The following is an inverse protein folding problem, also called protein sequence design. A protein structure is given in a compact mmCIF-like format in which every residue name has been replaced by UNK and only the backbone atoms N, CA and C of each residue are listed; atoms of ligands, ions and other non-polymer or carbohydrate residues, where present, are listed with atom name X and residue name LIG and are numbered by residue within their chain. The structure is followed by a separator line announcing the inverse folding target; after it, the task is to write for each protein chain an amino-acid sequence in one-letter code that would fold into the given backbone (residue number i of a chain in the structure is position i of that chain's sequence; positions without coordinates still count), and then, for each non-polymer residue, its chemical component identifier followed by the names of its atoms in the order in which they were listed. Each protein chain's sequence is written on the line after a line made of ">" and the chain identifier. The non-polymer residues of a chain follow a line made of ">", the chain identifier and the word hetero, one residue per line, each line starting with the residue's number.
data_IF_334098692537
#
_entry.id   IF_334098692537
#
_cell.length_a   1.000
_cell.length_b   1.000
_cell.length_c   1.000
_cell.angle_alpha   90.00
_cell.angle_beta   90.00
_cell.angle_gamma   90.00
#
_symmetry.space_group_name_H-M   'P 1'
#
loop_
_entity.id
_entity.type
_entity.pdbx_description
1 polymer ?
#
# COMPACT_ATOMS: atom_id res chain seq x y z
N UNK A 1 1.22 -37.82 4.63
CA UNK A 1 2.47 -37.13 5.70
C UNK A 1 2.48 -37.71 6.97
N UNK A 2 3.40 -38.24 7.58
CA UNK A 2 3.59 -39.37 8.73
C UNK A 2 3.93 -38.19 10.17
N UNK A 3 2.76 -37.44 10.62
CA UNK A 3 2.69 -36.62 11.62
C UNK A 3 2.06 -37.46 12.95
N UNK A 4 2.84 -37.00 14.15
CA UNK A 4 1.60 -37.53 15.36
C UNK A 4 1.15 -36.46 15.40
N UNK A 5 -0.84 -36.55 15.52
CA UNK A 5 -1.64 -35.22 16.08
C UNK A 5 -2.03 -35.91 17.37
N UNK A 6 -2.36 -34.72 18.32
CA UNK A 6 -3.24 -34.61 19.00
C UNK A 6 -4.49 -35.19 18.78
N UNK A 7 -5.31 -35.72 19.66
CA UNK A 7 -6.49 -36.37 19.26
C UNK A 7 -7.12 -35.37 19.34
N UNK A 8 -8.81 -35.31 18.23
CA UNK A 8 -9.52 -34.20 18.04
C UNK A 8 -10.19 -33.60 19.35
N UNK A 9 -10.42 -32.61 19.66
CA UNK A 9 -10.89 -32.18 20.74
C UNK A 9 -10.11 -32.37 22.29
N UNK A 10 -8.39 -32.58 21.83
CA UNK A 10 -7.51 -32.52 23.25
C UNK A 10 -7.60 -31.27 23.89
N UNK A 11 -7.77 -31.34 25.35
CA UNK A 11 -7.83 -30.04 26.31
C UNK A 11 -6.49 -29.61 25.86
N UNK A 12 -5.13 -30.38 25.87
CA UNK A 12 -3.86 -29.89 25.11
C UNK A 12 -3.90 -29.02 24.62
N UNK A 13 -4.77 -29.01 23.42
CA UNK A 13 -4.76 -28.02 22.16
C UNK A 13 -5.08 -26.50 23.26
N UNK A 14 -6.48 -26.37 23.48
CA UNK A 14 -6.54 -25.10 24.12
C UNK A 14 -4.79 -24.57 25.07
N UNK A 15 -4.76 -25.53 26.08
CA UNK A 15 -3.64 -24.85 27.01
C UNK A 15 -2.32 -24.72 26.18
N UNK A 16 -1.74 -25.01 24.50
CA UNK A 16 -0.86 -24.75 23.90
C UNK A 16 -1.18 -23.50 24.01
N UNK A 17 -2.30 -23.63 22.73
CA UNK A 17 -2.72 -21.87 22.06
C UNK A 17 -2.65 -21.06 23.30
N UNK A 18 -2.31 -20.97 24.57
CA UNK A 18 -2.44 -20.18 25.50
C UNK A 18 -0.91 -19.96 26.32
N UNK A 19 -0.79 -21.12 26.30
CA UNK A 19 0.88 -21.44 26.45
C UNK A 19 1.66 -20.30 25.42
N UNK A 20 1.62 -20.59 24.32
CA UNK A 20 2.52 -20.46 23.04
C UNK A 20 2.18 -18.53 22.63
N UNK A 21 1.20 -18.17 23.56
CA UNK A 21 0.42 -17.05 23.16
C UNK A 21 -0.03 -17.11 21.79
N UNK A 22 -0.60 -17.86 20.54
CA UNK A 22 -0.67 -18.28 19.50
C UNK A 22 -2.09 -17.57 18.49
N UNK A 23 -1.42 -16.33 18.03
CA UNK A 23 -2.30 -15.10 17.22
C UNK A 23 -2.60 -15.43 15.88
N UNK A 24 -1.40 -16.02 15.01
CA UNK A 24 -1.94 -15.85 13.84
C UNK A 24 -1.14 -18.02 13.19
N UNK A 25 -1.74 -17.88 12.29
CA UNK A 25 -1.80 -19.04 11.10
C UNK A 25 -0.92 -18.76 9.88
N UNK A 26 -0.71 -20.41 9.88
CA UNK A 26 0.23 -20.92 10.75
C UNK A 26 1.38 -20.45 11.46
N UNK A 27 1.15 -21.22 12.47
CA UNK A 27 2.68 -21.12 13.66
C UNK A 27 2.96 -22.66 14.21
N UNK A 28 4.73 -22.44 13.48
CA UNK A 28 5.45 -23.80 13.74
C UNK A 28 6.55 -23.16 14.98
N UNK A 29 5.95 -24.11 16.36
CA UNK A 29 6.87 -23.72 17.58
C UNK A 29 7.83 -24.73 17.39
N UNK A 30 9.06 -24.40 17.73
CA UNK A 30 10.26 -25.59 17.89
C UNK A 30 11.03 -25.61 18.80
N UNK A 31 10.97 -26.49 19.48
CA UNK A 31 10.74 -27.87 21.15
C UNK A 31 12.22 -28.14 21.04
N UNK A 32 13.34 -27.95 21.88
CA UNK A 32 14.44 -28.61 21.68
C UNK A 32 14.70 -30.01 22.07
N UNK A 33 15.77 -30.83 22.32
CA UNK A 33 15.71 -31.82 22.98
C UNK A 33 15.17 -32.26 24.72
N UNK A 34 15.82 -30.33 25.19
CA UNK A 34 15.33 -30.37 26.93
C UNK A 34 13.87 -30.19 26.79
N UNK A 35 13.33 -30.26 25.83
CA UNK A 35 11.54 -30.09 25.87
C UNK A 35 11.92 -28.23 26.13
N UNK A 36 12.65 -27.76 25.75
CA UNK A 36 12.42 -26.21 25.87
C UNK A 36 12.51 -25.00 24.35
N UNK A 37 11.48 -24.17 24.90
CA UNK A 37 11.17 -23.90 23.43
C UNK A 37 12.51 -23.10 22.32
N UNK A 38 12.84 -23.37 21.65
CA UNK A 38 14.03 -22.50 20.63
C UNK A 38 13.81 -22.08 19.63
N UNK A 39 12.37 -21.75 19.15
CA UNK A 39 11.91 -20.69 18.26
C UNK A 39 10.42 -20.81 18.32
N UNK A 40 9.78 -19.71 18.78
CA UNK A 40 8.58 -19.52 19.05
C UNK A 40 7.46 -19.54 17.72
N UNK A 41 7.56 -19.08 16.74
CA UNK A 41 7.30 -19.40 15.19
C UNK A 41 8.02 -19.52 14.05
N UNK A 42 8.28 -21.21 13.91
CA UNK A 42 9.67 -20.89 12.58
C UNK A 42 8.66 -21.07 11.02
N UNK A 43 7.43 -20.96 11.10
CA UNK A 43 6.66 -21.08 10.03
C UNK A 43 7.49 -20.36 9.01
N UNK A 44 7.69 -18.52 8.82
CA UNK A 44 8.26 -18.03 7.97
C UNK A 44 9.42 -18.18 8.12
N UNK A 45 10.59 -18.76 8.87
CA UNK A 45 11.88 -19.14 8.39
C UNK A 45 11.92 -20.47 7.30
N UNK A 46 10.82 -21.23 7.53
CA UNK A 46 10.66 -22.41 7.10
C UNK A 46 9.96 -21.98 5.28
N UNK A 47 9.07 -20.78 4.95
CA UNK A 47 8.47 -20.38 3.93
C UNK A 47 9.84 -19.85 3.46
N UNK A 48 10.63 -19.18 3.90
CA UNK A 48 11.93 -18.61 3.25
C UNK A 48 13.58 -19.28 3.32
N UNK A 49 13.40 -20.02 3.63
CA UNK A 49 15.13 -20.68 3.72
C UNK A 49 14.80 -22.36 3.22
N UNK A 50 13.49 -23.12 4.13
CA UNK A 50 13.12 -24.34 3.73
C UNK A 50 13.76 -25.11 4.77
N UNK A 51 14.39 -26.20 4.31
CA UNK A 51 15.52 -27.07 5.27
C UNK A 51 16.79 -26.80 5.64
N UNK A 52 17.23 -25.43 5.06
CA UNK A 52 17.90 -25.39 6.01
C UNK A 52 18.47 -24.25 7.32
N UNK A 53 16.78 -24.18 7.53
CA UNK A 53 16.57 -23.93 8.67
C UNK A 53 16.81 -24.52 10.00
N UNK A 54 17.16 -25.57 9.64
CA UNK A 54 17.14 -26.96 10.62
C UNK A 54 18.91 -26.69 10.89
N UNK A 55 19.67 -26.71 12.12
CA UNK A 55 18.53 -27.31 13.05
C UNK A 55 18.22 -26.33 14.74
N UNK A 56 17.48 -25.38 14.01
CA UNK A 56 17.10 -24.01 14.40
C UNK A 56 17.85 -23.43 15.49
N UNK A 57 19.41 -23.89 15.47
CA UNK A 57 20.14 -23.10 16.72
C UNK A 57 20.44 -21.63 16.62
N UNK A 58 20.30 -20.79 17.12
CA UNK A 58 20.68 -19.05 17.72
C UNK A 58 22.17 -19.09 16.49
N UNK A 59 22.95 -20.06 16.23
CA UNK A 59 24.00 -19.69 15.43
C UNK A 59 23.79 -19.81 13.77
N UNK A 60 22.49 -20.93 13.63
CA UNK A 60 22.06 -21.46 12.30
C UNK A 60 21.15 -20.24 11.30
N UNK A 61 20.12 -19.31 12.55
CA UNK A 61 19.36 -18.31 12.30
C UNK A 61 20.28 -17.34 12.18
N UNK A 62 21.22 -16.85 12.85
CA UNK A 62 22.09 -15.80 13.23
C UNK A 62 22.78 -15.82 11.43
N UNK A 63 23.65 -16.67 11.05
CA UNK A 63 24.01 -17.06 9.84
C UNK A 63 22.86 -16.97 8.76
N UNK A 64 21.58 -17.20 8.82
CA UNK A 64 20.74 -17.00 7.50
C UNK A 64 20.02 -15.69 7.99
N UNK A 65 20.03 -14.80 8.54
CA UNK A 65 20.01 -13.38 8.62
C UNK A 65 21.09 -12.40 7.97
N UNK A 66 22.37 -13.20 8.41
CA UNK A 66 23.77 -12.10 7.40
C UNK A 66 23.69 -12.61 5.70
N UNK A 67 23.26 -14.00 5.44
CA UNK A 67 22.54 -13.97 4.18
C UNK A 67 21.83 -13.17 3.82
N UNK A 68 20.44 -13.25 4.42
CA UNK A 68 19.38 -12.32 3.90
C UNK A 68 19.50 -10.73 3.73
N UNK A 69 20.65 -10.07 4.89
CA UNK A 69 20.74 -9.06 4.71
C UNK A 69 21.53 -8.72 3.47
N UNK A 70 22.82 -9.59 3.24
CA UNK A 70 23.78 -9.29 2.05
C UNK A 70 22.68 -9.69 0.64
N UNK A 71 22.36 -10.39 0.77
CA UNK A 71 21.05 -10.03 -0.50
C UNK A 71 20.38 -9.07 -0.67
N UNK A 72 19.74 -8.57 0.54
CA UNK A 72 18.70 -7.28 0.25
C UNK A 72 20.01 -6.10 0.06
N UNK A 73 21.23 -6.25 0.30
CA UNK A 73 22.05 -4.92 0.33
C UNK A 73 22.50 -5.18 -0.87
N UNK A 74 22.95 -6.28 -1.68
CA UNK A 74 23.42 -6.77 -2.80
C UNK A 74 22.15 -6.50 -4.14
N UNK A 75 20.93 -6.12 -3.65
CA UNK A 75 20.07 -6.58 -4.39
C UNK A 75 20.26 -4.88 -5.60
N UNK A 76 19.78 -5.33 -6.73
CA UNK A 76 19.45 -4.52 -7.88
C UNK A 76 17.99 -4.95 -8.68
N UNK A 77 17.99 -3.65 -9.80
CA UNK A 77 16.83 -4.08 -10.41
C UNK A 77 16.27 -5.44 -11.43
N UNK A 78 18.28 -5.41 -12.10
CA UNK A 78 18.50 -6.18 -12.65
C UNK A 78 18.43 -7.74 -11.76
N UNK A 79 19.33 -7.51 -10.76
CA UNK A 79 18.97 -8.96 -9.60
C UNK A 79 17.34 -9.48 -9.88
N UNK A 80 16.77 -8.84 -9.82
CA UNK A 80 15.38 -9.03 -9.56
C UNK A 80 14.46 -9.46 -10.92
N UNK A 81 14.96 -8.45 -11.66
CA UNK A 81 13.90 -8.65 -12.97
C UNK A 81 14.93 -8.81 -14.18
N UNK A 82 15.98 -9.70 -14.25
CA UNK A 82 16.41 -10.30 -15.27
C UNK A 82 17.00 -11.40 -14.88
N UNK A 83 16.52 -12.65 -15.48
CA UNK A 83 16.78 -14.01 -15.48
C UNK A 83 16.84 -14.16 -16.92
N UNK A 84 18.27 -14.90 -17.45
CA UNK A 84 18.88 -15.64 -19.09
C UNK A 84 18.63 -14.05 -19.36
N UNK A 85 17.98 -15.00 -20.94
CA UNK A 85 17.34 -14.05 -21.79
C UNK A 85 15.86 -13.43 -21.52
N UNK A 86 15.44 -13.61 -20.72
CA UNK A 86 14.45 -12.44 -19.78
C UNK A 86 14.82 -11.09 -19.01
N UNK A 87 15.62 -10.31 -19.98
CA UNK A 87 16.02 -9.28 -19.51
C UNK A 87 15.32 -7.68 -19.98
N UNK A 88 14.09 -7.96 -20.61
CA UNK A 88 13.23 -7.08 -20.77
C UNK A 88 11.57 -7.16 -20.22
N UNK A 89 10.68 -5.98 -20.47
CA UNK A 89 9.14 -5.51 -19.86
C UNK A 89 8.44 -5.15 -21.71
N UNK A 90 7.03 -5.30 -21.09
CA UNK A 90 6.44 -4.71 -22.62
C UNK A 90 5.72 -3.87 -22.68
N UNK A 91 6.32 -3.07 -23.09
CA UNK A 91 5.66 -1.34 -23.34
C UNK A 91 4.41 -1.77 -24.01
N UNK A 92 3.37 -0.47 -24.48
CA UNK A 92 2.36 -0.30 -25.56
C UNK A 92 2.58 -1.29 -26.72
N UNK A 93 1.66 -1.69 -27.22
CA UNK A 93 1.87 -2.27 -28.31
C UNK A 93 2.86 -3.75 -28.90
N UNK A 94 3.31 -4.34 -27.17
CA UNK A 94 3.96 -5.19 -27.41
C UNK A 94 5.76 -4.91 -27.58
N UNK A 95 6.14 -3.60 -27.64
CA UNK A 95 7.33 -3.12 -27.57
C UNK A 95 8.31 -3.84 -26.50
N UNK A 96 9.23 -4.60 -26.44
CA UNK A 96 9.92 -4.93 -25.88
C UNK A 96 10.84 -3.96 -25.09
N UNK A 97 11.08 -3.70 -23.95
CA UNK A 97 11.87 -2.68 -23.34
C UNK A 97 13.01 -3.55 -22.68
N UNK A 98 13.88 -2.82 -22.37
CA UNK A 98 15.18 -3.52 -21.64
C UNK A 98 15.14 -2.94 -20.37
N UNK A 99 15.54 -4.13 -19.51
CA UNK A 99 15.31 -4.10 -18.26
C UNK A 99 16.15 -2.68 -17.49
N UNK A 100 17.40 -2.77 -18.61
CA UNK A 100 18.73 -1.66 -18.91
C UNK A 100 18.53 -0.37 -18.90
N UNK A 101 17.36 0.27 -19.44
CA UNK A 101 16.53 1.30 -19.28
C UNK A 101 15.84 1.63 -18.48
N UNK A 102 15.34 1.12 -17.52
CA UNK A 102 14.88 1.31 -16.13
C UNK A 102 15.58 1.23 -15.03
N UNK A 103 16.97 1.00 -14.84
CA UNK A 103 17.92 0.99 -14.22
C UNK A 103 18.24 2.78 -14.16
N UNK A 104 18.09 3.03 -12.33
CA UNK A 104 18.34 4.45 -12.15
C UNK A 104 16.85 4.96 -11.89
N UNK A 105 16.07 3.97 -12.24
CA UNK A 105 14.70 4.69 -12.04
C UNK A 105 13.68 4.49 -10.57
N UNK A 106 12.39 5.11 -10.13
CA UNK A 106 11.28 4.34 -9.17
C UNK A 106 10.98 3.49 -10.20
N UNK A 107 10.48 2.47 -9.08
CA UNK A 107 10.15 1.55 -9.87
C UNK A 107 8.88 0.65 -9.04
N UNK A 108 7.58 1.06 -8.86
CA UNK A 108 6.49 0.33 -8.48
C UNK A 108 6.57 -1.39 -9.00
N UNK A 109 6.61 -1.98 -8.83
CA UNK A 109 5.96 -3.55 -9.21
C UNK A 109 4.71 -3.98 -8.75
N UNK A 110 3.73 -3.72 -9.86
CA UNK A 110 2.40 -3.84 -9.43
C UNK A 110 1.75 -5.06 -9.55
N UNK A 111 1.21 -6.29 -8.43
CA UNK A 111 0.77 -7.39 -9.06
C UNK A 111 -0.92 -7.24 -8.76
N UNK A 112 -1.38 -7.95 -9.60
CA UNK A 112 -2.93 -7.24 -9.81
C UNK A 112 -3.57 -8.44 -10.91
N UNK A 113 -5.09 -8.43 -10.92
CA UNK A 113 -5.85 -9.54 -11.49
C UNK A 113 -6.71 -8.90 -12.31
N UNK A 114 -7.91 -9.08 -13.29
CA UNK A 114 -8.53 -7.88 -13.61
C UNK A 114 -10.03 -8.56 -12.80
N UNK A 115 -9.74 -10.38 -12.16
CA UNK A 115 -10.88 -10.98 -11.37
C UNK A 115 -11.34 -10.67 -10.08
N UNK A 116 -9.85 -9.65 -9.56
CA UNK A 116 -9.86 -9.28 -8.23
C UNK A 116 -10.82 -8.07 -7.99
N UNK A 117 -11.58 -8.26 -7.35
CA UNK A 117 -12.71 -7.04 -6.59
C UNK A 117 -12.29 -5.87 -6.00
N UNK A 118 -10.99 -5.64 -5.45
CA UNK A 118 -10.20 -4.67 -4.59
C UNK A 118 -9.24 -4.21 -5.68
N UNK A 119 -9.42 -4.23 -7.15
CA UNK A 119 -8.57 -3.62 -8.02
C UNK A 119 -9.62 -2.34 -8.41
N UNK A 120 -10.65 -2.56 -8.29
CA UNK A 120 -10.96 -1.13 -9.35
C UNK A 120 -11.59 -0.38 -8.32
N UNK A 121 -11.52 -0.54 -6.47
CA UNK A 121 -11.10 0.70 -5.98
C UNK A 121 -9.88 1.28 -6.43
N UNK A 122 -8.65 0.70 -6.33
CA UNK A 122 -7.17 1.11 -6.16
C UNK A 122 -7.00 1.41 -7.69
N UNK A 123 -7.10 1.04 -8.63
CA UNK A 123 -6.56 1.23 -10.46
C UNK A 123 -6.74 2.58 -10.52
N UNK A 124 -8.00 2.79 -10.40
CA UNK A 124 -8.17 4.59 -10.58
C UNK A 124 -6.89 5.22 -10.19
N UNK A 125 -6.91 5.07 -8.36
CA UNK A 125 -5.89 5.64 -7.33
C UNK A 125 -4.68 5.76 -7.90
N UNK A 126 -4.10 4.50 -8.21
CA UNK A 126 -2.64 4.61 -8.84
C UNK A 126 -2.59 5.09 -10.27
N UNK A 127 -3.44 5.16 -11.64
CA UNK A 127 -3.29 5.63 -12.29
C UNK A 127 -3.32 7.18 -12.59
N UNK A 128 -4.57 8.00 -11.87
CA UNK A 128 -4.08 9.21 -11.10
C UNK A 128 -1.98 9.63 -10.62
N UNK A 129 -2.11 8.65 -9.55
CA UNK A 129 -1.21 9.25 -8.53
C UNK A 129 0.63 8.31 -10.05
N UNK A 130 -0.35 7.81 -10.88
CA UNK A 130 1.23 7.94 -11.63
C UNK A 130 1.00 9.20 -12.98
N UNK A 131 0.35 9.59 -13.20
CA UNK A 131 0.62 10.63 -13.97
C UNK A 131 1.07 12.19 -13.36
N UNK A 132 0.36 12.50 -12.21
CA UNK A 132 1.04 13.03 -11.42
C UNK A 132 2.45 13.17 -10.90
N UNK A 133 3.34 12.23 -10.82
CA UNK A 133 4.29 11.70 -10.55
C UNK A 133 5.12 11.77 -12.01
N UNK A 134 4.74 11.18 -12.82
CA UNK A 134 5.55 11.25 -13.72
C UNK A 134 5.82 12.81 -14.64
N UNK A 135 4.49 13.66 -14.39
CA UNK A 135 4.31 15.21 -14.57
C UNK A 135 5.43 16.02 -14.07
N UNK A 136 6.43 15.63 -12.95
CA UNK A 136 6.88 15.83 -12.12
C UNK A 136 8.76 14.63 -11.99
N UNK A 137 8.71 14.01 -12.48
CA UNK A 137 10.05 12.78 -12.48
C UNK A 137 9.71 12.17 -13.75
N UNK A 138 10.43 12.29 -14.54
CA UNK A 138 10.34 11.23 -15.97
C UNK A 138 11.25 9.71 -15.37
N UNK A 139 12.06 9.75 -14.19
CA UNK A 139 12.33 8.87 -13.35
C UNK A 139 11.64 7.93 -12.96
N UNK A 140 10.14 7.95 -13.15
CA UNK A 140 9.20 6.89 -12.57
C UNK A 140 9.13 6.25 -13.41
N UNK A 141 8.23 4.77 -12.88
CA UNK A 141 7.57 3.70 -13.54
C UNK A 141 6.66 2.34 -13.37
N UNK A 142 5.71 2.58 -13.61
CA UNK A 142 5.57 1.12 -12.91
C UNK A 142 5.48 -0.33 -13.58
N UNK A 143 5.34 -1.39 -13.23
CA UNK A 143 5.46 -2.87 -14.13
C UNK A 143 4.88 -3.51 -13.56
N UNK A 144 3.69 -3.48 -14.22
CA UNK A 144 2.36 -4.62 -14.31
C UNK A 144 2.74 -6.11 -13.94
N UNK A 145 2.61 -6.71 -13.39
CA UNK A 145 2.79 -8.23 -13.28
C UNK A 145 1.59 -8.75 -12.64
N UNK A 146 1.21 -9.50 -14.18
CA UNK A 146 -0.35 -10.21 -13.91
C UNK A 146 -0.26 -11.48 -13.29
N UNK A 147 -1.91 -12.01 -12.50
CA UNK A 147 -2.06 -12.71 -12.00
C UNK A 147 -3.08 -13.03 -12.46
N UNK A 148 -3.65 -12.91 -14.32
CA UNK A 148 -4.50 -12.96 -14.93
C UNK A 148 -4.29 -14.51 -14.87
N UNK A 149 -5.43 -15.11 -15.24
CA UNK A 149 -4.99 -16.56 -16.19
C UNK A 149 -5.44 -17.27 -17.23
N UNK A 150 -5.51 -16.23 -18.17
CA UNK A 150 -5.52 -15.98 -19.54
C UNK A 150 -5.01 -14.92 -19.86
N UNK A 151 -4.22 -14.76 -21.30
CA UNK A 151 -3.73 -14.00 -22.17
C UNK A 151 -5.00 -13.17 -22.55
N UNK A 152 -5.96 -13.06 -23.19
CA UNK A 152 -7.10 -11.96 -23.21
C UNK A 152 -7.15 -11.21 -22.23
N UNK A 153 -7.92 -11.77 -21.01
CA UNK A 153 -7.83 -11.15 -19.77
C UNK A 153 -6.68 -10.27 -19.30
N UNK A 154 -5.17 -10.70 -19.78
CA UNK A 154 -4.42 -10.10 -19.40
C UNK A 154 -4.36 -8.84 -20.51
N UNK A 155 -4.33 -9.00 -22.06
CA UNK A 155 -4.42 -8.07 -22.86
C UNK A 155 -5.54 -6.84 -22.24
N UNK A 156 -6.39 -7.06 -22.44
CA UNK A 156 -7.83 -6.51 -22.26
C UNK A 156 -7.56 -5.29 -21.05
N UNK A 157 -7.38 -6.22 -19.93
CA UNK A 157 -6.98 -5.19 -18.42
C UNK A 157 -5.47 -4.53 -18.20
N UNK A 158 -4.38 -4.68 -19.33
CA UNK A 158 -3.86 -3.84 -19.42
C UNK A 158 -3.59 -3.11 -20.67
N UNK A 159 -4.98 -2.97 -21.66
CA UNK A 159 -4.85 -1.71 -22.16
C UNK A 159 -5.32 -0.83 -21.79
N UNK A 160 -5.78 -1.02 -20.36
CA UNK A 160 -6.17 0.23 -19.31
C UNK A 160 -5.06 0.76 -18.85
N UNK A 161 -4.15 0.65 -18.72
CA UNK A 161 -2.79 0.91 -17.43
C UNK A 161 -2.04 1.68 -18.23
N UNK A 162 -1.25 2.90 -17.81
CA UNK A 162 -0.69 3.59 -18.72
C UNK A 162 1.02 3.65 -18.99
N UNK A 163 1.11 2.38 -18.09
CA UNK A 163 2.68 1.63 -17.65
C UNK A 163 2.98 0.36 -18.92
N UNK A 164 4.03 -0.31 -18.45
CA UNK A 164 4.91 -1.38 -18.81
C UNK A 164 4.28 -2.66 -17.84
N UNK A 165 4.53 -3.91 -18.65
CA UNK A 165 4.28 -4.91 -17.99
C UNK A 165 5.02 -6.10 -18.08
N UNK A 166 5.52 -7.05 -17.14
CA UNK A 166 6.10 -8.46 -17.45
C UNK A 166 5.06 -9.14 -18.65
N UNK A 167 5.68 -9.97 -19.36
CA UNK A 167 4.93 -11.06 -20.75
C UNK A 167 3.98 -11.98 -19.93
N UNK A 168 2.79 -11.99 -20.68
CA UNK A 168 1.98 -12.81 -20.12
C UNK A 168 2.74 -14.21 -19.65
N UNK A 169 2.29 -15.42 -18.82
CA UNK A 169 3.18 -16.55 -18.37
C UNK A 169 4.83 -16.08 -17.70
N UNK A 170 5.77 -14.65 -18.01
CA UNK A 170 6.68 -15.09 -17.45
C UNK A 170 6.94 -15.56 -15.79
N UNK A 171 7.78 -16.62 -15.33
CA UNK A 171 8.18 -17.38 -14.64
C UNK A 171 9.20 -16.02 -13.74
N UNK A 172 9.54 -15.29 -13.76
CA UNK A 172 10.02 -13.66 -13.13
C UNK A 172 9.25 -13.77 -12.10
N UNK A 173 7.35 -13.59 -12.38
CA UNK A 173 6.61 -13.53 -11.92
C UNK A 173 6.62 -14.52 -10.66
N UNK A 174 7.10 -15.86 -10.82
CA UNK A 174 7.08 -16.71 -9.37
C UNK A 174 8.19 -15.83 -8.24
N UNK A 175 9.66 -15.80 -8.51
CA UNK A 175 10.81 -15.56 -8.65
C UNK A 175 10.31 -14.03 -7.50
N UNK A 176 9.80 -13.31 -8.04
CA UNK A 176 9.43 -11.84 -7.75
C UNK A 176 8.61 -12.21 -6.20
N UNK A 177 7.09 -12.83 -6.96
CA UNK A 177 6.17 -13.32 -5.33
C UNK A 177 6.80 -13.89 -4.76
N UNK A 178 7.54 -14.82 -4.96
CA UNK A 178 8.55 -15.69 -3.33
C UNK A 178 9.40 -14.72 -3.48
N UNK A 179 10.03 -13.67 -3.60
CA UNK A 179 11.27 -12.46 -2.76
C UNK A 179 10.66 -11.53 -1.98
N UNK A 180 9.26 -11.22 -2.61
CA UNK A 180 8.94 -9.77 -2.02
C UNK A 180 7.07 -10.84 -1.18
N UNK A 181 7.14 -11.97 -0.62
CA UNK A 181 6.65 -12.88 0.01
C UNK A 181 4.95 -12.26 -0.42
N UNK A 182 4.46 -11.92 -1.65
CA UNK A 182 2.93 -11.50 -2.20
C UNK A 182 2.13 -13.16 -1.92
N UNK A 183 1.25 -12.89 -0.97
CA UNK A 183 0.48 -13.78 -0.31
C UNK A 183 -1.40 -13.20 -0.70
N UNK A 184 -1.09 -11.46 -1.38
CA UNK A 184 -2.70 -11.38 -1.48
C UNK A 184 -2.33 -10.41 -3.44
N UNK A 185 -3.36 -10.11 -3.39
CA UNK A 185 -3.48 -8.68 -4.89
C UNK A 185 -4.83 -7.88 -4.64
N UNK A 186 -4.56 -6.72 -4.68
CA UNK A 186 -3.69 -5.70 -5.29
C UNK A 186 -2.44 -5.88 -4.31
N UNK A 187 -1.32 -6.09 -4.74
CA UNK A 187 -0.22 -5.48 -3.86
C UNK A 187 1.04 -4.83 -4.72
N UNK A 188 1.37 -3.44 -4.15
CA UNK A 188 2.58 -3.05 -5.24
C UNK A 188 3.68 -2.65 -4.46
N UNK A 189 4.82 -3.11 -4.58
CA UNK A 189 6.71 -3.01 -4.39
C UNK A 189 6.88 -1.52 -4.74
N UNK A 190 7.61 -0.78 -3.80
CA UNK A 190 8.46 0.43 -4.32
C UNK A 190 10.29 0.18 -4.23
N UNK A 191 10.44 0.35 -5.38
CA UNK A 191 11.70 0.36 -5.62
C UNK A 191 12.76 1.41 -5.74
N UNK A 192 13.26 1.67 -5.66
CA UNK A 192 14.64 3.02 -5.50
C UNK A 192 15.09 3.05 -7.02
N UNK A 193 15.57 4.04 -7.05
CA UNK A 193 16.79 4.55 -8.41
C UNK A 193 17.87 3.62 -8.15
N UNK A 194 18.35 2.78 -7.12
CA UNK A 194 19.39 2.08 -6.68
C UNK A 194 19.13 0.25 -7.23
N UNK A 195 18.07 0.31 -7.49
CA UNK A 195 16.97 -1.37 -7.32
C UNK A 195 16.69 -1.71 -6.16
N UNK A 196 16.89 -1.17 -4.90
CA UNK A 196 16.78 -0.97 -3.71
C UNK A 196 15.27 -1.33 -3.35
N UNK A 197 14.55 -2.30 -2.90
CA UNK A 197 13.27 -2.28 -1.99
C UNK A 197 13.23 -1.17 -1.32
N UNK A 198 12.29 -0.21 -1.01
CA UNK A 198 12.42 1.03 -0.11
C UNK A 198 10.52 0.76 0.40
N UNK A 199 9.88 0.29 -0.09
CA UNK A 199 8.80 -0.42 1.01
C UNK A 199 7.67 -1.34 -0.10
N UNK A 200 7.26 -2.31 0.97
CA UNK A 200 6.36 -3.17 -0.06
C UNK A 200 4.66 -2.81 0.77
N UNK A 201 4.72 -1.98 1.55
CA UNK A 201 3.41 -1.28 1.85
C UNK A 201 2.89 0.37 0.60
N UNK A 202 3.46 0.41 -0.07
CA UNK A 202 3.05 1.41 -1.33
C UNK A 202 2.09 1.62 -1.72
N UNK A 203 0.77 0.27 -1.66
CA UNK A 203 -0.64 0.11 -2.23
C UNK A 203 -1.30 1.06 -0.99
N UNK A 204 -0.67 0.92 -0.03
CA UNK A 204 -1.33 1.77 1.59
C UNK A 204 -1.24 2.51 1.20
N UNK A 205 -0.02 3.63 1.11
CA UNK A 205 0.34 4.51 0.69
C UNK A 205 0.07 5.30 -0.22
N UNK A 206 -0.21 4.75 -1.07
CA UNK A 206 -1.24 5.76 -2.53
C UNK A 206 -2.47 5.16 -2.11
N UNK A 207 -3.10 4.57 -1.78
CA UNK A 207 -4.48 4.44 -1.30
C UNK A 207 -4.76 5.64 -0.02
N UNK A 208 -3.97 6.23 0.38
CA UNK A 208 -4.07 6.91 1.53
C UNK A 208 -3.79 8.53 0.96
N UNK A 209 -2.25 8.55 0.37
CA UNK A 209 -2.26 10.01 0.00
C UNK A 209 -1.43 10.49 -1.31
N UNK A 210 -2.09 8.99 -1.93
CA UNK A 210 -1.98 9.71 -3.34
C UNK A 210 -0.55 9.78 -3.95
N UNK A 211 -0.09 10.47 -5.04
CA UNK A 211 1.24 11.19 -5.20
C UNK A 211 2.26 11.33 -4.57
N UNK A 212 1.47 11.75 -3.21
CA UNK A 212 2.32 12.87 -2.39
C UNK A 212 3.39 12.33 -1.16
N UNK A 213 2.70 10.34 -1.33
CA UNK A 213 4.26 9.62 -0.61
C UNK A 213 5.17 9.33 -1.27
N UNK A 214 5.27 9.33 -2.75
CA UNK A 214 6.19 9.10 -3.49
C UNK A 214 7.32 9.92 -2.82
N UNK A 215 8.75 9.78 -3.04
CA UNK A 215 9.33 8.57 -3.32
C UNK A 215 8.94 7.42 -2.70
N UNK A 216 8.33 6.90 -1.71
CA UNK A 216 8.14 6.03 -0.72
C UNK A 216 8.95 6.23 0.50
N UNK A 217 10.27 6.71 0.68
CA UNK A 217 11.08 6.61 1.84
C UNK A 217 11.15 7.23 2.82
N UNK A 218 11.29 6.34 4.17
CA UNK A 218 11.22 6.76 5.24
C UNK A 218 11.44 8.06 6.05
N UNK A 219 12.27 9.00 5.33
CA UNK A 219 12.39 10.27 4.91
C UNK A 219 11.39 10.77 5.00
N UNK A 220 10.70 10.68 4.02
CA UNK A 220 9.54 10.96 2.73
C UNK A 220 8.44 10.92 3.65
N UNK A 221 8.21 10.04 4.37
CA UNK A 221 7.30 9.66 5.10
C UNK A 221 7.02 10.71 6.54
N UNK A 222 8.44 10.45 7.16
CA UNK A 222 8.48 11.58 8.15
C UNK A 222 7.98 12.86 7.97
N UNK A 223 8.47 13.51 6.85
CA UNK A 223 8.50 14.67 6.53
C UNK A 223 6.22 14.75 6.62
N UNK A 224 5.52 13.88 5.74
CA UNK A 224 4.38 14.03 5.69
C UNK A 224 3.84 13.64 6.97
N UNK A 225 4.47 13.22 7.90
CA UNK A 225 3.45 13.06 9.85
C UNK A 225 4.41 14.04 10.50
N UNK A 226 5.13 14.69 9.78
CA UNK A 226 5.50 16.22 10.47
C UNK A 226 4.14 17.25 9.86
N UNK A 227 4.17 17.86 8.57
CA UNK A 227 3.27 18.23 7.74
C UNK A 227 1.72 18.02 8.54
N UNK A 228 1.57 16.67 9.10
CA UNK A 228 0.25 16.55 9.67
C UNK A 228 0.31 16.85 11.03
N UNK A 229 1.48 16.94 11.82
CA UNK A 229 1.54 17.32 13.16
C UNK A 229 1.21 18.70 12.96
N UNK A 230 1.90 19.49 12.00
CA UNK A 230 2.01 21.08 11.92
C UNK A 230 -0.11 21.27 11.54
N UNK A 231 -0.70 20.88 11.07
CA UNK A 231 -1.97 21.16 10.43
C UNK A 231 -2.47 21.45 11.54
N UNK A 232 -2.60 20.58 12.57
CA UNK A 232 -3.20 20.41 14.50
C UNK A 232 -2.70 21.38 14.90
N UNK A 233 -1.47 22.39 15.05
CA UNK A 233 -0.91 23.31 15.17
C UNK A 233 -2.05 24.27 15.47
N UNK A 234 -2.48 25.01 16.85
CA UNK A 234 -3.45 26.30 16.62
C UNK A 234 -4.48 26.30 16.64
N UNK A 235 -4.98 24.34 16.63
CA UNK A 235 -6.55 23.98 16.73
C UNK A 235 -6.73 23.39 18.08
N UNK A 236 -7.71 23.59 18.56
CA UNK A 236 -8.07 22.76 20.23
C UNK A 236 -8.09 21.37 20.16
N UNK A 237 -7.87 20.98 21.07
CA UNK A 237 -7.73 19.28 21.23
C UNK A 237 -9.16 18.93 21.36
N UNK A 238 -10.27 19.91 22.15
CA UNK A 238 -11.45 19.25 22.07
C UNK A 238 -12.25 20.52 22.11
N UNK A 239 -13.24 20.39 21.35
CA UNK A 239 -14.36 21.82 20.76
C UNK A 239 -16.16 21.02 21.39
N UNK A 240 -16.84 22.31 21.53
CA UNK A 240 -17.94 22.17 21.21
C UNK A 240 -18.97 22.60 20.55
N UNK A 241 -19.30 21.85 19.21
CA UNK A 241 -19.65 22.75 17.90
C UNK A 241 -21.16 22.44 17.32
N UNK A 242 -21.65 23.71 17.23
CA UNK A 242 -23.09 23.68 16.83
C UNK A 242 -23.43 23.31 15.62
N UNK A 243 -22.55 22.92 14.68
CA UNK A 243 -22.96 21.24 13.89
C UNK A 243 -23.34 19.86 14.32
N UNK A 244 -23.30 19.60 15.89
CA UNK A 244 -22.92 18.27 16.46
C UNK A 244 -24.35 18.34 17.49
N UNK A 245 -25.97 18.67 17.34
CA UNK A 245 -26.66 18.84 17.69
C UNK A 245 -27.71 18.09 17.28
N UNK A 246 -27.28 16.60 17.31
CA UNK A 246 -28.41 15.86 16.60
C UNK A 246 -29.27 15.33 18.14
N UNK A 247 -28.56 15.26 19.27
CA UNK A 247 -29.57 15.06 20.18
C UNK A 247 -29.50 15.73 21.76
N UNK A 248 -30.00 15.30 22.88
CA UNK A 248 -30.01 16.92 23.91
C UNK A 248 -28.74 16.71 24.34
N UNK A 249 -28.19 15.42 24.94
CA UNK A 249 -26.54 15.87 25.40
C UNK A 249 -25.53 16.26 24.38
N UNK A 250 -25.36 17.02 24.75
CA UNK A 250 -23.91 18.07 24.73
C UNK A 250 -22.51 17.06 24.34
N UNK A 251 -22.33 16.07 23.18
CA UNK A 251 -20.66 15.45 23.49
C UNK A 251 -19.81 16.86 23.18
N UNK A 252 -18.44 16.67 23.04
CA UNK A 252 -17.39 17.25 22.81
C UNK A 252 -16.74 16.30 21.63
N UNK A 253 -16.35 17.21 20.69
CA UNK A 253 -15.97 16.65 19.83
C UNK A 253 -14.00 16.85 19.90
N UNK A 254 -13.49 15.54 20.12
CA UNK A 254 -11.97 15.39 20.24
C UNK A 254 -11.17 15.42 18.88
N UNK A 255 -10.10 16.09 18.60
CA UNK A 255 -9.48 16.11 17.73
C UNK A 255 -8.50 14.36 17.50
N UNK A 256 -9.24 13.70 16.25
CA UNK A 256 -8.53 12.43 16.24
C UNK A 256 -8.19 12.21 15.23
N UNK A 257 -6.92 11.35 14.91
CA UNK A 257 -6.14 10.73 13.77
C UNK A 257 -7.17 10.23 12.78
N UNK A 258 -7.45 10.35 11.93
CA UNK A 258 -8.68 9.60 11.03
C UNK A 258 -7.86 9.63 9.49
N UNK A 259 -7.46 8.18 8.77
CA UNK A 259 -7.26 7.64 7.64
C UNK A 259 -7.92 8.54 6.27
N UNK A 260 -9.35 8.15 6.48
CA UNK A 260 -10.30 8.87 5.63
C UNK A 260 -11.37 9.19 6.40
N UNK A 261 -12.53 10.42 6.29
CA UNK A 261 -13.51 10.22 6.77
C UNK A 261 -14.13 11.29 5.53
N UNK A 262 -15.70 11.03 6.15
CA UNK A 262 -16.48 12.40 5.32
C UNK A 262 -17.19 13.32 6.38
N UNK A 263 -16.99 14.67 6.22
CA UNK A 263 -17.43 15.50 6.99
C UNK A 263 -19.16 15.33 7.34
N UNK A 264 -19.67 15.26 8.09
CA UNK A 264 -21.14 15.30 8.56
C UNK A 264 -21.61 16.80 8.77
N UNK A 265 -20.73 18.26 8.18
CA UNK A 265 -21.40 19.43 8.12
C UNK A 265 -21.42 19.71 6.30
N UNK A 266 -19.82 19.33 5.77
CA UNK A 266 -19.95 19.91 4.64
C UNK A 266 -19.97 18.19 3.42
N UNK A 267 -20.39 17.09 3.37
CA UNK A 267 -20.29 16.12 2.84
C UNK A 267 -19.18 15.74 2.03
N UNK A 268 -17.82 16.65 2.36
CA UNK A 268 -16.41 16.27 1.65
C UNK A 268 -15.70 15.48 2.20
N UNK A 269 -14.92 14.33 1.53
CA UNK A 269 -13.88 13.72 1.94
C UNK A 269 -12.71 14.72 2.97
N UNK A 270 -12.30 14.48 4.23
CA UNK A 270 -11.40 14.59 4.93
C UNK A 270 -10.20 13.81 5.61
N UNK A 271 -9.52 14.16 5.28
CA UNK A 271 -7.62 13.15 5.80
C UNK A 271 -7.25 14.07 6.72
N UNK A 272 -6.28 12.89 7.44
CA UNK A 272 -5.45 13.22 8.54
C UNK A 272 -6.24 13.58 9.83
N UNK A 273 -6.79 14.59 10.05
CA UNK A 273 -7.56 15.00 11.07
C UNK A 273 -8.54 15.45 10.99
N UNK A 274 -9.32 14.55 12.01
CA UNK A 274 -10.83 15.20 12.11
C UNK A 274 -10.97 15.72 13.51
N UNK A 275 -12.12 16.44 14.35
CA UNK A 275 -13.12 16.85 15.15
C UNK A 275 -14.10 15.41 15.35
N UNK A 276 -13.88 14.17 16.24
CA UNK A 276 -14.25 13.04 15.84
C UNK A 276 -15.38 12.99 17.48
N UNK A 277 -16.25 12.73 17.23
CA UNK A 277 -17.02 11.84 18.49
C UNK A 277 -17.68 10.33 18.29
N UNK A 278 -17.23 9.73 19.41
CA UNK A 278 -16.86 8.11 19.25
C UNK A 278 -18.26 7.58 19.97
N UNK A 279 -19.15 8.72 20.65
CA UNK A 279 -20.61 8.20 20.71
C UNK A 279 -21.84 8.50 19.87
N UNK A 280 -21.68 9.16 18.76
CA UNK A 280 -22.55 9.95 17.36
C UNK A 280 -21.69 9.40 16.64
N UNK A 281 -21.25 8.85 15.86
CA UNK A 281 -19.78 8.43 14.90
C UNK A 281 -19.99 9.85 14.13
N UNK A 282 -19.34 11.15 14.63
CA UNK A 282 -19.54 12.21 14.26
C UNK A 282 -18.10 12.26 13.86
N UNK A 283 -17.72 13.10 12.69
CA UNK A 283 -16.43 13.49 12.10
C UNK A 283 -17.00 14.67 11.40
N UNK A 284 -16.05 15.65 12.22
CA UNK A 284 -16.04 16.89 11.28
C UNK A 284 -14.63 17.25 10.97
N UNK A 285 -14.11 17.96 9.74
CA UNK A 285 -13.12 18.96 9.14
C UNK A 285 -12.74 19.60 10.50
N UNK A 286 -11.29 20.13 10.58
CA UNK A 286 -11.00 21.23 11.03
C UNK A 286 -11.53 22.67 11.12
N UNK A 287 -11.31 22.79 9.63
CA UNK A 287 -11.84 23.80 9.20
C UNK A 287 -13.33 24.01 9.26
N UNK A 288 -13.99 23.22 9.25
CA UNK A 288 -15.22 23.06 9.05
C UNK A 288 -16.05 23.18 11.04
N UNK A 289 -15.12 23.08 12.01
CA UNK A 289 -15.40 23.79 13.15
C UNK A 289 -15.90 25.28 13.49
N UNK A 290 -16.52 25.80 14.09
CA UNK A 290 -17.72 27.00 14.25
C UNK A 290 -16.67 27.17 15.67
N UNK A 291 -15.26 27.86 15.04
CA UNK A 291 -14.13 28.08 16.36
C UNK A 291 -14.77 29.93 15.86
N UNK A 292 -14.84 30.60 17.38
CA UNK A 292 -14.58 32.09 17.15
C UNK A 292 -12.86 32.16 17.78
N UNK A 293 -12.80 32.50 16.26
CA UNK A 293 -11.00 32.57 16.59
C UNK A 293 -11.07 34.22 16.08
N UNK A 294 -10.41 35.07 16.66
CA UNK A 294 -10.34 36.05 16.77
C UNK A 294 -9.36 36.56 15.26
N UNK A 295 -9.63 37.57 14.95
CA UNK A 295 -9.25 38.01 13.27
C UNK A 295 -7.83 38.04 13.61
N UNK A 296 -7.08 37.15 12.62
CA UNK A 296 -5.57 37.26 12.73
C UNK A 296 -4.58 36.45 11.61
N UNK A 297 -5.59 35.39 11.30
CA UNK A 297 -4.61 34.43 10.37
C UNK A 297 -5.56 33.97 9.57
N UNK A 298 -4.96 34.56 7.96
CA UNK A 298 -5.69 34.59 6.63
C UNK A 298 -4.47 32.95 6.07
N UNK A 299 -4.95 31.96 6.26
CA UNK A 299 -4.23 30.76 5.98
C UNK A 299 -4.95 30.69 3.91
N UNK A 300 -4.32 31.43 3.56
CA UNK A 300 -4.67 31.24 1.95
C UNK A 300 -3.78 30.00 1.25
N UNK A 301 -4.70 29.21 0.71
CA UNK A 301 -4.56 28.13 0.19
C UNK A 301 -5.28 28.50 -1.22
N UNK A 302 -5.27 30.08 -2.09
CA UNK A 302 -6.17 29.62 -3.08
C UNK A 302 -4.51 29.20 -4.12
N UNK A 303 -4.59 28.18 -4.85
CA UNK A 303 -3.62 27.63 -6.04
C UNK A 303 -4.48 26.67 -5.91
N UNK A 304 -4.50 26.08 -6.99
CA UNK A 304 -4.91 26.44 -8.52
C UNK A 304 -6.00 26.16 -8.91
N UNK A 305 -7.32 26.06 -8.72
CA UNK A 305 -8.97 24.87 -9.60
C UNK A 305 -9.15 26.49 -10.32
N UNK A 306 -8.46 26.65 -11.60
CA UNK A 306 -9.12 27.61 -12.39
C UNK A 306 -10.06 26.49 -12.84
N UNK A 307 -11.44 26.94 -12.32
CA UNK A 307 -12.97 26.60 -12.56
C UNK A 307 -13.20 26.95 -14.08
N UNK A 308 -12.73 25.89 -15.09
CA UNK A 308 -13.36 25.98 -16.76
C UNK A 308 -14.56 25.25 -16.42
N UNK A 309 -15.65 26.11 -16.19
CA UNK A 309 -17.40 25.30 -17.19
C UNK A 309 -17.19 24.20 -17.94
N UNK A 310 -17.10 22.89 -17.93
CA UNK A 310 -16.93 21.77 -19.05
C UNK A 310 -17.88 22.05 -19.86
N UNK A 311 -19.08 23.34 -19.68
CA UNK A 311 -20.37 22.99 -20.62
C UNK A 311 -20.65 23.90 -21.34
N UNK A 312 -18.92 24.91 -21.52
CA UNK A 312 -19.29 26.49 -22.14
C UNK A 312 -19.09 26.09 -23.67
N UNK A 313 -19.53 25.49 -24.76
CA UNK A 313 -19.63 24.77 -26.08
C UNK A 313 -20.20 23.70 -26.64
N UNK A 314 -20.46 22.83 -26.01
CA UNK A 314 -21.05 21.87 -25.97
C UNK A 314 -22.44 21.94 -26.95
N UNK A 315 -22.84 21.78 -27.92
CA UNK A 315 -24.68 21.43 -28.42
C UNK A 315 -24.28 19.86 -28.09
N UNK A 316 -25.81 19.04 -28.10
CA UNK A 316 -25.76 18.30 -27.94
C UNK A 316 -27.42 17.89 -28.28
N UNK A 317 -27.70 16.49 -29.39
CA UNK A 317 -28.94 16.54 -30.50
C UNK A 317 -28.33 15.32 -29.77
N UNK A 318 -29.61 14.51 -29.32
CA UNK A 318 -29.45 12.94 -28.59
C UNK A 318 -27.86 12.56 -27.87
N UNK A 319 -27.61 11.52 -28.45
CA UNK A 319 -26.56 10.74 -27.70
C UNK A 319 -25.15 11.18 -29.15
N UNK A 320 -25.18 12.34 -29.21
CA UNK A 320 -23.49 12.54 -29.67
C UNK A 320 -23.48 14.41 -29.10
N UNK A 321 -22.37 14.57 -29.27
CA UNK A 321 -22.86 15.95 -28.53
C UNK A 321 -20.92 16.58 -29.83
N UNK A 322 -21.38 17.77 -30.44
CA UNK A 322 -20.38 18.60 -31.33
C UNK A 322 -20.38 19.67 -30.41
N UNK A 323 -18.94 20.15 -30.48
CA UNK A 323 -18.27 21.80 -30.10
C UNK A 323 -18.76 22.30 -30.82
N UNK A 324 -19.23 23.98 -30.94
CA UNK A 324 -19.41 25.11 -31.84
C UNK A 324 -18.57 25.85 -31.46
#
# INVERSE_FOLDING_TARGET
>A
MPWLSLPFQDKSCRKLIKYFELSALPTLVILGLDGKTLHPNAAELIEEYGTQTYPFTAEKLAKLEEIKKAKLEAQTLESILVEGDRDFVLGKDGIKIPVSQLVGKNILLYFSAHWCPPYRAFLPKLIEAYHDIKAKDDGFEVIFISSNRDESSFQDFFSSMPWVALPFGDDRKISLSRTFKISGIPTVIALGPSGKTVTKDARELLMIHGANAYPFTTDRLKEMEVEVEEMAKGWPEKIQDSAHTKHETKHELVRSRRMTYICDKCEEEGTAWSYYCGECDFDLHLKCASLDRDEGAKVDNSKDSSERDPNEGWTCDGEVCYKS
#
